data_IF_591904193739
#
_entry.id   IF_591904193739
#
_cell.length_a   1.000
_cell.length_b   1.000
_cell.length_c   1.000
_cell.angle_alpha   90.00
_cell.angle_beta   90.00
_cell.angle_gamma   90.00
#
_symmetry.space_group_name_H-M   'P 1'
#
loop_
_entity.id
_entity.type
_entity.pdbx_description
1 polymer ?
#
# COMPACT_ATOMS: atom_id res chain seq x y z
N UNK A 1 -11.36 17.16 -9.36
CA UNK A 1 -11.64 17.85 -10.97
C UNK A 1 -12.02 19.51 -10.85
N UNK A 2 -10.99 20.50 -11.57
CA UNK A 2 -11.21 22.11 -11.16
C UNK A 2 -12.30 22.19 -12.00
N UNK A 3 -12.70 23.34 -11.38
CA UNK A 3 -13.96 24.45 -12.16
C UNK A 3 -14.08 24.59 -13.79
N UNK A 4 -12.92 24.81 -14.19
CA UNK A 4 -12.82 25.01 -15.76
C UNK A 4 -12.73 23.55 -17.00
N UNK A 5 -12.06 22.47 -16.26
CA UNK A 5 -12.44 21.52 -16.41
C UNK A 5 -13.42 21.02 -16.65
N UNK A 6 -14.58 21.22 -15.50
CA UNK A 6 -16.15 20.62 -15.72
C UNK A 6 -16.71 22.18 -16.44
N UNK A 7 -16.39 22.98 -17.07
CA UNK A 7 -16.70 24.14 -17.64
C UNK A 7 -16.57 23.50 -19.29
N UNK A 8 -15.19 22.78 -19.43
CA UNK A 8 -15.54 22.62 -20.78
C UNK A 8 -16.13 20.93 -21.13
N UNK A 9 -16.27 20.64 -19.99
CA UNK A 9 -16.63 19.15 -20.22
C UNK A 9 -18.46 19.65 -20.50
N UNK A 10 -18.83 20.33 -19.96
CA UNK A 10 -20.20 21.02 -20.00
C UNK A 10 -20.55 21.61 -21.91
N UNK A 11 -19.44 22.16 -22.18
CA UNK A 11 -19.53 22.84 -23.42
C UNK A 11 -19.21 21.55 -24.52
N UNK A 12 -18.40 20.63 -24.23
CA UNK A 12 -18.70 19.08 -25.00
C UNK A 12 -19.61 18.12 -24.56
N UNK A 13 -20.83 18.44 -23.77
CA UNK A 13 -21.86 17.99 -23.97
C UNK A 13 -21.47 16.97 -22.76
N UNK A 14 -20.23 16.33 -22.35
CA UNK A 14 -20.26 16.14 -21.69
C UNK A 14 -20.92 15.41 -20.33
N UNK A 15 -21.95 14.44 -19.97
CA UNK A 15 -22.89 14.13 -18.86
C UNK A 15 -22.35 13.14 -17.93
N UNK A 16 -22.78 12.50 -16.77
CA UNK A 16 -22.34 11.49 -15.68
C UNK A 16 -23.31 11.89 -14.40
N UNK A 17 -24.64 11.68 -15.14
CA UNK A 17 -25.99 11.56 -13.87
C UNK A 17 -26.23 10.50 -13.99
N UNK A 18 -27.24 9.81 -12.51
CA UNK A 18 -27.32 9.08 -11.89
C UNK A 18 -27.95 8.21 -12.66
N UNK A 19 -28.86 8.63 -13.52
CA UNK A 19 -30.44 8.20 -13.82
C UNK A 19 -29.69 8.32 -15.85
N UNK A 20 -28.44 8.77 -16.18
CA UNK A 20 -28.35 9.28 -17.68
C UNK A 20 -27.09 8.38 -18.28
N UNK A 21 -26.97 7.99 -19.46
CA UNK A 21 -25.89 6.91 -19.88
C UNK A 21 -24.95 8.17 -19.44
N UNK A 22 -23.44 8.05 -19.19
CA UNK A 22 -22.09 8.40 -19.39
C UNK A 22 -22.01 9.02 -20.68
N UNK A 23 -21.70 10.03 -20.96
CA UNK A 23 -20.85 10.41 -22.21
C UNK A 23 -19.73 11.21 -22.18
N UNK A 24 -18.57 10.49 -22.36
CA UNK A 24 -17.30 10.85 -21.89
C UNK A 24 -16.49 10.75 -23.14
N UNK A 25 -17.06 10.82 -24.41
CA UNK A 25 -16.71 10.84 -25.97
C UNK A 25 -16.55 11.82 -27.03
N UNK A 26 -15.97 12.28 -27.88
CA UNK A 26 -16.52 13.19 -29.18
C UNK A 26 -16.01 12.13 -30.29
N UNK A 27 -16.05 12.55 -31.78
CA UNK A 27 -15.38 12.36 -32.56
C UNK A 27 -14.23 13.48 -33.05
N UNK A 28 -13.02 12.64 -33.22
CA UNK A 28 -11.86 13.45 -33.32
C UNK A 28 -12.37 14.40 -34.59
N UNK A 29 -11.21 15.24 -34.31
CA UNK A 29 -12.03 16.53 -35.23
C UNK A 29 -11.36 16.57 -36.71
N UNK A 30 -9.74 15.84 -36.64
CA UNK A 30 -9.12 15.36 -38.11
C UNK A 30 -9.84 14.35 -38.31
N UNK A 31 -9.80 13.04 -37.71
CA UNK A 31 -9.53 11.96 -38.36
C UNK A 31 -11.27 11.26 -38.43
N UNK A 32 -11.40 10.75 -39.40
CA UNK A 32 -12.80 10.27 -39.75
C UNK A 32 -12.48 9.02 -38.82
N UNK A 33 -13.42 8.07 -38.21
CA UNK A 33 -13.95 7.13 -37.69
C UNK A 33 -13.40 6.95 -36.18
N UNK A 34 -12.31 8.09 -35.59
CA UNK A 34 -11.90 7.72 -34.32
C UNK A 34 -12.30 8.99 -33.59
N UNK A 35 -12.13 8.32 -32.24
CA UNK A 35 -13.05 8.78 -31.43
C UNK A 35 -11.84 9.71 -29.75
N UNK A 36 -11.86 10.35 -29.85
CA UNK A 36 -11.30 11.16 -28.24
C UNK A 36 -12.28 11.24 -27.14
N UNK A 37 -11.62 9.84 -26.10
CA UNK A 37 -12.03 9.64 -24.84
C UNK A 37 -11.95 10.94 -23.66
N UNK A 38 -12.43 11.39 -22.75
CA UNK A 38 -12.23 12.15 -21.81
C UNK A 38 -12.46 11.45 -20.21
N UNK A 39 -11.44 12.02 -19.48
CA UNK A 39 -11.55 11.01 -18.59
C UNK A 39 -11.22 11.90 -17.35
N UNK A 40 -11.88 11.39 -16.39
CA UNK A 40 -11.26 11.80 -14.82
C UNK A 40 -10.07 11.72 -14.07
N UNK A 41 -9.32 11.76 -13.69
CA UNK A 41 -7.92 11.78 -12.75
C UNK A 41 -8.77 10.82 -11.62
N UNK A 42 -8.31 9.23 -12.15
CA UNK A 42 -8.54 8.19 -10.90
C UNK A 42 -7.66 7.79 -9.89
N UNK A 43 -6.57 8.95 -9.20
CA UNK A 43 -6.27 8.95 -7.96
C UNK A 43 -6.93 10.51 -7.43
N UNK A 44 -7.24 11.37 -7.86
CA UNK A 44 -8.13 12.27 -8.03
C UNK A 44 -9.28 12.10 -7.21
N UNK A 45 -10.14 11.27 -8.13
CA UNK A 45 -11.32 10.35 -7.65
C UNK A 45 -10.98 9.50 -6.46
N UNK A 46 -10.53 8.86 -5.99
CA UNK A 46 -9.97 8.22 -5.13
C UNK A 46 -9.80 9.11 -3.61
N UNK A 47 -9.13 10.16 -3.77
CA UNK A 47 -8.94 11.18 -2.49
C UNK A 47 -10.11 11.78 -2.28
N UNK A 48 -11.39 12.01 -3.50
CA UNK A 48 -12.22 13.43 -3.04
C UNK A 48 -13.17 11.61 -2.80
N UNK A 49 -13.53 10.35 -3.17
CA UNK A 49 -14.35 9.61 -2.24
C UNK A 49 -13.98 9.68 -0.72
N UNK A 50 -12.62 9.41 -0.13
CA UNK A 50 -11.98 9.69 0.92
C UNK A 50 -12.29 10.40 2.01
N UNK A 51 -12.22 12.15 0.99
CA UNK A 51 -12.59 13.38 1.51
C UNK A 51 -13.85 13.41 1.87
N UNK A 52 -14.64 12.38 0.86
CA UNK A 52 -16.49 12.86 1.18
C UNK A 52 -16.58 12.06 2.53
N UNK A 53 -16.15 10.48 2.40
CA UNK A 53 -16.59 9.66 3.74
C UNK A 53 -16.27 10.38 4.61
N UNK A 54 -14.90 11.13 4.93
CA UNK A 54 -14.74 11.96 6.22
C UNK A 54 -15.94 13.17 6.50
N UNK A 55 -16.22 13.46 5.51
CA UNK A 55 -17.26 14.75 5.58
C UNK A 55 -18.34 14.20 5.71
N UNK A 56 -19.33 13.21 5.39
CA UNK A 56 -20.46 12.71 5.23
C UNK A 56 -20.76 11.56 6.71
N UNK A 57 -19.55 11.35 6.85
CA UNK A 57 -19.64 9.77 7.74
C UNK A 57 -19.93 8.88 7.18
N UNK A 58 -21.28 8.99 6.66
CA UNK A 58 -21.85 7.62 6.12
C UNK A 58 -22.05 7.76 4.77
N UNK A 59 -22.18 6.66 4.23
CA UNK A 59 -22.44 6.52 2.87
C UNK A 59 -23.83 5.11 2.84
N UNK A 60 -24.93 5.88 2.01
CA UNK A 60 -25.92 4.39 2.41
C UNK A 60 -25.71 3.82 1.08
N UNK A 61 -25.50 2.40 1.20
CA UNK A 61 -25.96 1.43 0.06
C UNK A 61 -27.42 1.52 -0.88
N UNK A 62 -27.35 0.98 -1.93
CA UNK A 62 -29.35 0.71 -2.26
C UNK A 62 -29.24 -0.36 -1.74
N UNK A 63 -30.70 -0.84 -1.47
CA UNK A 63 -30.99 -2.26 -1.16
C UNK A 63 -30.69 -3.15 -1.75
N UNK A 64 -30.72 -3.34 -3.53
CA UNK A 64 -30.08 -3.93 -4.61
C UNK A 64 -28.90 -4.63 -4.15
N UNK A 65 -27.77 -3.46 -3.56
CA UNK A 65 -26.74 -3.84 -3.63
C UNK A 65 -26.47 -4.76 -2.01
N UNK A 66 -27.38 -4.25 -0.76
CA UNK A 66 -27.59 -5.22 -0.20
C UNK A 66 -27.81 -6.75 -0.06
N UNK A 67 -28.84 -6.56 -0.58
CA UNK A 67 -29.63 -8.31 -1.45
C UNK A 67 -28.32 -8.87 -1.80
N UNK A 68 -27.67 -8.79 -2.88
CA UNK A 68 -27.27 -9.26 -4.07
C UNK A 68 -25.60 -9.60 -3.50
N UNK A 69 -25.21 -8.67 -2.34
CA UNK A 69 -24.41 -9.20 -1.59
C UNK A 69 -24.12 -9.75 0.07
N UNK A 70 -25.52 -10.17 0.11
CA UNK A 70 -25.31 -10.85 1.74
C UNK A 70 -24.98 -9.58 2.82
N UNK A 71 -24.83 -8.43 2.79
CA UNK A 71 -24.23 -7.47 3.45
C UNK A 71 -25.32 -7.10 4.98
N UNK A 72 -24.82 -6.73 6.05
CA UNK A 72 -25.32 -6.98 7.18
C UNK A 72 -25.84 -5.35 7.21
N UNK A 73 -25.24 -4.26 6.71
CA UNK A 73 -25.97 -2.94 6.80
C UNK A 73 -25.87 -2.79 5.29
N UNK A 74 -26.67 -1.37 5.06
CA UNK A 74 -26.77 -0.81 4.29
C UNK A 74 -25.81 0.77 4.38
N UNK A 75 -25.31 0.51 5.68
CA UNK A 75 -24.38 1.92 5.79
C UNK A 75 -22.77 1.90 5.99
N UNK A 76 -22.22 2.33 4.90
CA UNK A 76 -20.61 2.73 5.07
C UNK A 76 -19.93 3.47 6.10
N UNK A 77 -19.73 3.62 7.15
CA UNK A 77 -19.31 4.42 8.30
C UNK A 77 -18.09 4.73 8.57
N UNK A 78 -17.39 6.24 8.22
CA UNK A 78 -16.33 5.91 8.64
C UNK A 78 -15.29 5.48 10.05
N UNK A 79 -16.12 5.48 11.16
CA UNK A 79 -16.36 4.95 12.77
C UNK A 79 -15.47 4.02 12.65
N UNK A 80 -16.44 2.93 11.90
CA UNK A 80 -15.74 1.90 11.67
C UNK A 80 -14.09 1.81 11.56
N UNK A 81 -13.59 2.35 10.84
CA UNK A 81 -12.38 2.95 9.69
C UNK A 81 -11.74 3.93 11.58
N UNK A 82 -12.04 4.51 12.61
CA UNK A 82 -11.67 5.24 13.54
C UNK A 82 -11.22 4.46 14.46
N UNK A 83 -12.29 3.06 14.99
CA UNK A 83 -12.09 2.42 15.75
C UNK A 83 -10.97 1.16 15.75
N UNK A 84 -10.44 0.99 14.03
CA UNK A 84 -9.51 0.03 14.12
C UNK A 84 -8.23 1.33 14.10
N UNK A 85 -8.66 2.31 14.06
CA UNK A 85 -7.07 3.53 14.43
C UNK A 85 -7.16 3.41 15.81
N UNK A 86 -8.04 3.77 16.19
CA UNK A 86 -7.68 3.38 17.91
C UNK A 86 -7.59 2.26 18.88
N UNK A 87 -7.97 1.36 17.80
CA UNK A 87 -7.60 -0.12 18.30
C UNK A 87 -5.91 -0.32 18.38
N UNK A 88 -5.23 0.39 17.43
CA UNK A 88 -4.03 -0.21 17.40
C UNK A 88 -3.41 1.17 17.79
N UNK A 89 -3.99 2.14 18.22
CA UNK A 89 -2.97 3.35 18.86
C UNK A 89 -2.26 3.42 19.75
N UNK A 90 -2.55 2.49 20.83
CA UNK A 90 -1.10 2.04 22.12
C UNK A 90 -0.55 1.20 21.63
N UNK A 91 -0.80 -0.14 20.35
CA UNK A 91 0.15 -1.25 19.85
C UNK A 91 1.25 -0.84 19.36
N UNK A 92 2.26 -1.74 19.42
CA UNK A 92 3.53 -1.25 19.11
C UNK A 92 3.52 -2.69 17.29
N UNK A 93 3.12 -3.70 18.06
CA UNK A 93 2.17 -4.70 16.54
C UNK A 93 1.24 -4.32 16.43
N UNK A 94 0.90 -3.66 15.22
CA UNK A 94 -0.61 -2.83 14.58
C UNK A 94 -1.37 -4.26 13.57
N UNK A 95 -2.46 -4.56 13.94
CA UNK A 95 -3.35 -5.28 12.66
C UNK A 95 -3.02 -4.12 11.44
N UNK A 96 -3.30 -3.17 11.32
CA UNK A 96 -3.26 -1.76 10.31
C UNK A 96 -2.13 -1.18 10.14
N UNK A 97 -0.63 -1.65 10.25
CA UNK A 97 0.86 -0.78 10.82
C UNK A 97 0.58 0.35 9.78
N UNK A 98 -0.12 0.77 8.47
CA UNK A 98 0.03 1.64 7.77
C UNK A 98 -1.33 2.75 7.79
N UNK A 99 -1.81 2.48 8.54
CA UNK A 99 -3.20 2.90 9.01
C UNK A 99 -2.68 3.91 10.05
N UNK A 100 -3.28 5.28 10.48
CA UNK A 100 -3.28 6.08 11.15
C UNK A 100 -4.23 7.37 11.22
N UNK A 101 -3.63 7.95 12.64
CA UNK A 101 -4.55 9.50 12.46
C UNK A 101 -4.43 9.90 11.25
N UNK A 102 -3.41 10.47 11.00
CA UNK A 102 -3.77 10.85 9.51
C UNK A 102 -4.73 10.52 8.28
N UNK A 103 -5.05 9.40 8.33
CA UNK A 103 -5.89 8.89 7.57
C UNK A 103 -7.86 8.71 7.82
N UNK A 104 -7.70 9.19 8.87
CA UNK A 104 -8.84 9.52 9.71
C UNK A 104 -9.48 10.96 9.88
N UNK A 105 -8.43 11.88 9.64
CA UNK A 105 -8.52 13.52 10.07
C UNK A 105 -8.52 14.21 8.72
N UNK A 106 -9.38 14.71 8.81
CA UNK A 106 -9.73 16.26 7.31
C UNK A 106 -8.31 17.30 7.00
N UNK A 107 -6.88 17.32 7.40
CA UNK A 107 -6.08 18.29 7.67
C UNK A 107 -5.89 18.14 6.16
N UNK A 108 -5.84 19.80 5.79
CA UNK A 108 -4.98 20.24 4.39
C UNK A 108 -4.00 19.74 3.80
N UNK A 109 -3.15 19.22 4.64
CA UNK A 109 -1.94 18.50 3.84
C UNK A 109 -2.03 17.24 3.61
N UNK A 110 -2.75 16.07 4.25
CA UNK A 110 -3.66 14.98 4.01
C UNK A 110 -4.43 14.83 2.88
N UNK A 111 -5.17 15.90 2.65
CA UNK A 111 -6.50 15.73 1.63
C UNK A 111 -5.76 15.90 0.53
N UNK A 112 -4.27 16.48 0.03
CA UNK A 112 -3.53 16.50 -0.97
C UNK A 112 -2.67 14.86 -1.44
N UNK A 113 -2.44 14.03 -0.36
CA UNK A 113 -1.53 13.21 -0.58
C UNK A 113 -2.72 11.31 -0.53
N UNK A 114 -2.20 11.42 -2.43
CA UNK A 114 -2.49 10.28 -3.23
C UNK A 114 -2.66 9.17 -2.07
N UNK A 115 -1.41 9.03 -1.78
CA UNK A 115 -0.69 7.72 -1.22
C UNK A 115 -2.06 7.47 0.32
N UNK A 116 -1.53 8.47 1.13
CA UNK A 116 -2.80 8.47 2.20
C UNK A 116 -4.48 7.94 1.65
N UNK A 117 -4.86 8.45 0.66
CA UNK A 117 -6.00 7.54 0.12
C UNK A 117 -5.95 5.90 -0.63
N UNK A 118 -4.66 5.86 -0.70
CA UNK A 118 -4.65 4.31 -1.58
C UNK A 118 -4.45 3.38 -0.37
N UNK A 119 -3.85 3.94 1.21
CA UNK A 119 -3.61 3.25 2.03
C UNK A 119 -4.69 2.80 2.87
N UNK A 120 -5.74 4.05 2.92
CA UNK A 120 -7.06 4.21 3.75
C UNK A 120 -8.06 2.78 3.24
N UNK A 121 -7.93 2.87 1.60
CA UNK A 121 -8.55 2.24 1.33
C UNK A 121 -7.70 0.30 1.23
N UNK A 122 -6.52 0.41 1.52
CA UNK A 122 -6.07 -0.91 1.06
C UNK A 122 -6.06 -1.49 2.33
N UNK A 123 -5.75 -0.73 3.57
CA UNK A 123 -5.30 -1.53 4.87
C UNK A 123 -6.68 -1.60 5.73
N UNK A 124 -7.56 -0.92 5.72
CA UNK A 124 -9.34 -0.77 6.83
C UNK A 124 -9.66 -1.74 6.10
N UNK A 125 -10.23 -2.21 5.07
CA UNK A 125 -11.59 -3.37 5.31
C UNK A 125 -10.68 -4.89 5.91
N UNK A 126 -9.37 -5.64 5.65
CA UNK A 126 -8.90 -6.42 6.36
C UNK A 126 -8.75 -6.44 8.23
N UNK A 127 -8.44 -4.89 8.35
CA UNK A 127 -8.00 -4.67 9.75
C UNK A 127 -9.92 -4.48 10.65
N UNK A 128 -11.42 -4.01 9.94
CA UNK A 128 -12.29 -4.50 10.07
C UNK A 128 -12.60 -5.65 10.22
N UNK A 129 -12.60 -6.27 9.01
CA UNK A 129 -12.84 -7.91 9.40
C UNK A 129 -12.36 -8.50 10.47
N UNK A 130 -11.13 -8.51 10.98
CA UNK A 130 -10.44 -8.61 12.08
C UNK A 130 -10.55 -8.33 13.18
N UNK A 131 -10.97 -6.91 13.56
CA UNK A 131 -11.70 -6.53 14.84
C UNK A 131 -13.27 -7.31 14.81
N UNK A 132 -14.33 -7.52 13.64
CA UNK A 132 -15.62 -8.18 13.90
C UNK A 132 -15.70 -9.23 14.27
N UNK A 133 -14.69 -10.34 13.36
CA UNK A 133 -14.60 -11.57 14.43
C UNK A 133 -13.96 -11.42 15.31
N UNK A 134 -13.64 -11.15 16.36
CA UNK A 134 -12.84 -10.60 17.54
C UNK A 134 -14.17 -10.23 18.93
N UNK A 135 -15.54 -9.44 17.47
CA UNK A 135 -16.16 -9.22 18.40
C UNK A 135 -16.13 -7.55 18.73
N UNK A 136 -14.97 -7.33 18.64
CA UNK A 136 -14.72 -5.71 19.02
C UNK A 136 -15.42 -4.46 18.19
N UNK A 137 -16.03 -5.26 16.64
CA UNK A 137 -16.85 -4.04 16.25
C UNK A 137 -17.97 -5.05 15.81
N UNK A 138 -19.13 -4.07 15.49
CA UNK A 138 -20.21 -4.63 15.14
C UNK A 138 -20.31 -5.63 14.01
N UNK A 139 -21.01 -6.45 13.32
CA UNK A 139 -21.35 -7.35 12.66
C UNK A 139 -21.39 -6.53 10.91
N UNK A 140 -22.11 -5.44 11.34
CA UNK A 140 -22.50 -4.47 10.38
C UNK A 140 -21.46 -3.55 9.93
N UNK A 141 -20.04 -3.69 10.22
CA UNK A 141 -18.81 -3.02 9.95
C UNK A 141 -18.69 -3.82 8.31
N UNK A 142 -19.10 -5.37 8.60
CA UNK A 142 -18.42 -5.59 6.88
C UNK A 142 -18.90 -5.31 5.89
N UNK A 143 -20.07 -4.65 5.76
CA UNK A 143 -20.62 -3.82 4.74
C UNK A 143 -19.67 -2.46 4.31
N UNK A 144 -18.67 -1.51 5.69
CA UNK A 144 -17.45 -1.03 5.35
C UNK A 144 -16.58 -1.52 4.41
N UNK A 145 -16.25 -3.24 5.41
CA UNK A 145 -14.77 -3.32 4.97
C UNK A 145 -15.20 -3.91 3.53
N UNK A 146 -16.62 -4.39 3.02
CA UNK A 146 -16.63 -4.86 1.75
C UNK A 146 -16.55 -3.54 0.67
N UNK A 147 -17.22 -2.59 1.07
CA UNK A 147 -17.18 -1.71 0.42
C UNK A 147 -15.98 -0.81 0.13
N UNK A 148 -14.73 -0.41 1.12
CA UNK A 148 -13.44 -0.17 0.82
C UNK A 148 -12.64 -1.13 0.46
N UNK A 149 -13.21 -2.15 0.19
CA UNK A 149 -12.41 -3.03 -0.56
C UNK A 149 -12.71 -2.94 -1.98
N UNK A 150 -13.83 -3.33 -2.36
CA UNK A 150 -14.60 -2.95 -3.60
C UNK A 150 -13.31 -1.46 -4.40
N UNK A 151 -13.21 -0.37 -3.87
CA UNK A 151 -12.69 1.13 -3.83
C UNK A 151 -11.35 0.74 -4.34
N UNK A 152 -10.47 -0.12 -3.13
CA UNK A 152 -9.55 -0.82 -3.48
C UNK A 152 -8.98 -1.15 -4.91
N UNK A 153 -9.32 -2.18 -5.16
CA UNK A 153 -9.69 -3.50 -6.19
C UNK A 153 -9.96 -2.96 -7.71
N UNK A 154 -11.03 -1.72 -7.35
CA UNK A 154 -11.28 -0.20 -8.52
C UNK A 154 -10.10 0.11 -8.98
N UNK A 155 -9.24 1.13 -7.81
CA UNK A 155 -8.52 1.57 -8.16
C UNK A 155 -6.99 0.97 -8.40
N UNK A 156 -6.68 -0.46 -7.98
CA UNK A 156 -6.04 -1.08 -8.31
C UNK A 156 -5.85 -1.52 -10.12
N UNK A 157 -7.01 -1.63 -10.37
CA UNK A 157 -7.21 -1.57 -12.10
C UNK A 157 -7.01 -0.35 -12.44
N UNK A 158 -7.91 0.86 -12.31
CA UNK A 158 -7.71 2.04 -12.70
C UNK A 158 -6.44 2.44 -12.91
N UNK A 159 -4.76 2.11 -11.60
CA UNK A 159 -3.61 2.57 -12.10
C UNK A 159 -2.34 1.28 -12.12
N UNK A 160 -2.86 0.53 -13.09
CA UNK A 160 -2.20 -0.41 -13.51
C UNK A 160 -0.86 -0.52 -14.06
N UNK A 161 0.21 -0.86 -13.82
CA UNK A 161 1.33 -0.42 -14.68
C UNK A 161 2.62 -1.47 -14.76
N UNK A 162 1.69 -2.71 -14.52
CA UNK A 162 2.80 -3.67 -14.44
C UNK A 162 1.90 -4.68 -15.42
N UNK A 163 2.95 -5.86 -16.48
CA UNK A 163 1.86 -6.86 -16.97
C UNK A 163 0.89 -7.81 -16.47
N UNK A 164 1.48 -7.35 -14.71
CA UNK A 164 0.64 -8.62 -14.08
C UNK A 164 -0.53 -8.31 -13.60
N UNK A 165 -0.81 -6.90 -13.69
CA UNK A 165 -2.29 -6.15 -13.14
C UNK A 165 -2.77 -5.37 -14.47
N UNK A 166 -2.72 -5.59 -15.39
CA UNK A 166 -2.60 -5.01 -16.46
C UNK A 166 -3.86 -5.93 -17.15
N UNK A 167 -4.89 -4.67 -17.70
CA UNK A 167 -6.28 -5.20 -18.89
C UNK A 167 -5.70 -6.46 -19.72
N UNK A 168 -5.93 -7.28 -19.87
CA UNK A 168 -5.05 -8.79 -20.95
C UNK A 168 -6.18 -9.84 -21.01
N UNK A 169 -6.01 -9.66 -22.73
CA UNK A 169 -7.03 -11.13 -22.84
C UNK A 169 -6.19 -12.57 -22.97
N UNK A 170 -4.65 -12.30 -22.08
CA UNK A 170 -4.19 -13.07 -21.88
C UNK A 170 -4.36 -14.32 -21.23
N UNK A 171 -4.82 -13.74 -19.95
CA UNK A 171 -5.71 -14.47 -18.86
C UNK A 171 -7.10 -14.16 -18.50
N UNK A 172 -7.52 -14.71 -19.35
CA UNK A 172 -9.22 -14.69 -19.30
C UNK A 172 -10.21 -14.40 -18.03
N UNK A 173 -9.80 -15.37 -16.87
CA UNK A 173 -10.26 -15.17 -15.39
C UNK A 173 -10.01 -13.61 -14.54
N UNK A 174 -8.81 -13.56 -15.09
CA UNK A 174 -8.01 -11.85 -14.71
C UNK A 174 -9.03 -11.03 -15.43
N UNK A 175 -9.20 -11.23 -16.07
CA UNK A 175 -9.57 -10.07 -17.38
C UNK A 175 -11.22 -9.96 -17.03
N UNK A 176 -11.76 -11.14 -16.87
CA UNK A 176 -13.43 -10.96 -16.35
C UNK A 176 -14.08 -10.61 -15.20
N UNK A 177 -12.75 -10.84 -13.68
CA UNK A 177 -12.67 -10.39 -12.72
C UNK A 177 -12.36 -8.62 -12.63
N UNK A 178 -11.61 -8.39 -13.38
CA UNK A 178 -11.10 -7.14 -13.48
C UNK A 178 -12.31 -6.19 -14.07
N UNK A 179 -12.76 -6.66 -15.08
CA UNK A 179 -13.97 -6.20 -15.94
C UNK A 179 -15.23 -6.26 -14.75
N UNK A 180 -15.38 -7.36 -14.12
CA UNK A 180 -16.85 -7.74 -13.22
C UNK A 180 -16.64 -6.18 -11.97
N UNK A 181 -15.18 -5.98 -11.46
CA UNK A 181 -15.29 -5.62 -10.65
C UNK A 181 -15.04 -3.76 -11.10
N UNK A 182 -14.68 -3.63 -12.08
CA UNK A 182 -15.40 -2.53 -12.64
C UNK A 182 -16.61 -1.96 -12.80
N UNK A 183 -17.19 -2.74 -13.11
CA UNK A 183 -18.77 -2.98 -13.70
C UNK A 183 -19.29 -2.71 -11.94
N UNK A 184 -19.31 -3.94 -10.84
CA UNK A 184 -19.48 -3.61 -9.76
C UNK A 184 -19.50 -2.37 -9.10
N UNK A 185 -18.31 -1.89 -9.73
CA UNK A 185 -18.26 -0.29 -8.63
C UNK A 185 -18.64 0.83 -9.12
N UNK A 186 -18.91 0.55 -10.50
CA UNK A 186 -20.26 1.58 -11.01
C UNK A 186 -21.51 1.61 -10.54
N UNK A 187 -22.13 0.15 -10.45
CA UNK A 187 -23.59 -0.01 -10.11
C UNK A 187 -23.44 0.87 -8.41
N UNK A 188 -22.28 0.22 -7.82
CA UNK A 188 -22.83 0.47 -6.54
C UNK A 188 -22.37 2.04 -6.43
N UNK A 189 -21.42 2.56 -6.78
CA UNK A 189 -21.57 4.28 -6.85
C UNK A 189 -22.89 4.77 -7.47
N UNK A 190 -23.63 4.52 -8.32
CA UNK A 190 -24.64 4.86 -8.76
C UNK A 190 -25.77 4.57 -7.93
N UNK A 191 -26.48 3.22 -7.27
CA UNK A 191 -26.97 3.01 -6.20
C UNK A 191 -26.49 3.94 -5.08
N UNK A 192 -25.38 4.07 -4.38
CA UNK A 192 -25.29 4.93 -2.82
C UNK A 192 -25.49 5.73 -2.86
N UNK A 193 -26.08 6.71 -2.13
CA UNK A 193 -26.24 8.04 -1.36
C UNK A 193 -25.18 8.41 -1.01
N UNK A 194 -24.06 9.17 -0.99
CA UNK A 194 -22.54 9.85 -0.64
C UNK A 194 -23.09 10.79 0.55
N UNK A 195 -23.74 10.82 1.66
CA UNK A 195 -24.19 11.28 2.80
C UNK A 195 -25.87 11.62 2.61
N UNK A 196 -25.74 12.27 4.12
CA UNK A 196 -27.56 12.44 4.51
C UNK A 196 -28.27 13.15 3.52
N UNK A 197 -28.03 13.65 2.05
CA UNK A 197 -28.38 14.49 1.33
C UNK A 197 -28.31 14.02 -0.69
N UNK A 198 -29.73 13.65 -1.36
CA UNK A 198 -29.25 12.61 -2.42
C UNK A 198 -28.55 13.10 -3.54
N UNK A 199 -28.27 14.57 -2.91
CA UNK A 199 -27.32 15.16 -4.10
C UNK A 199 -26.57 14.22 -4.84
N UNK A 200 -26.02 14.14 -6.23
CA UNK A 200 -25.15 13.74 -6.96
C UNK A 200 -23.58 14.49 -6.69
N UNK A 201 -22.52 13.67 -6.82
CA UNK A 201 -21.64 14.36 -6.32
C UNK A 201 -20.73 14.35 -7.50
N UNK A 202 -19.35 15.12 -7.08
CA UNK A 202 -18.70 14.97 -8.44
C UNK A 202 -17.37 13.99 -8.01
N UNK A 203 -17.15 13.40 -7.26
CA UNK A 203 -16.26 11.54 -7.12
C UNK A 203 -17.00 10.90 -7.53
N UNK A 204 -18.73 11.24 -7.52
CA UNK A 204 -19.66 9.89 -8.09
C UNK A 204 -19.49 9.79 -9.95
N UNK A 205 -19.78 10.84 -10.02
CA UNK A 205 -19.37 11.54 -11.53
C UNK A 205 -18.17 11.38 -12.31
N UNK A 206 -17.09 11.31 -11.15
CA UNK A 206 -15.89 11.31 -11.59
C UNK A 206 -15.12 9.64 -11.99
N UNK A 207 -15.76 9.03 -11.30
CA UNK A 207 -15.82 7.64 -10.68
C UNK A 207 -16.61 6.73 -12.03
N UNK A 208 -17.61 6.86 -12.38
CA UNK A 208 -18.59 7.00 -13.63
C UNK A 208 -17.80 7.13 -14.82
N UNK A 209 -17.06 8.49 -14.81
CA UNK A 209 -16.97 8.79 -16.09
C UNK A 209 -15.28 7.58 -16.40
N UNK A 210 -14.37 7.84 -15.41
CA UNK A 210 -13.18 6.99 -15.36
C UNK A 210 -13.39 5.65 -15.96
N UNK A 211 -14.12 5.57 -14.94
CA UNK A 211 -14.46 3.36 -15.37
C UNK A 211 -15.06 3.83 -16.82
N UNK A 212 -15.80 3.92 -17.14
CA UNK A 212 -16.76 3.86 -18.85
C UNK A 212 -15.87 4.17 -19.65
N UNK A 213 -14.60 5.21 -19.42
CA UNK A 213 -13.84 5.40 -20.63
C UNK A 213 -12.56 4.17 -20.04
N UNK A 214 -12.14 3.33 -19.45
CA UNK A 214 -11.84 2.26 -19.10
C UNK A 214 -11.98 1.21 -20.09
N UNK A 215 -14.00 0.51 -19.44
CA UNK A 215 -14.42 -0.35 -20.11
C UNK A 215 -14.64 -0.11 -21.49
N UNK A 216 -14.45 0.68 -22.12
CA UNK A 216 -14.24 1.45 -23.90
C UNK A 216 -13.44 1.16 -24.60
N UNK A 217 -12.08 2.04 -23.78
CA UNK A 217 -11.17 1.85 -23.94
C UNK A 217 -10.25 0.28 -24.47
N UNK A 218 -10.58 -0.65 -23.24
CA UNK A 218 -10.32 -2.14 -23.74
C UNK A 218 -10.80 -2.84 -24.57
N UNK A 219 -11.59 -2.24 -25.06
CA UNK A 219 -12.52 -3.16 -26.09
C UNK A 219 -11.83 -2.91 -27.11
N UNK A 220 -12.17 -1.48 -27.45
CA UNK A 220 -10.89 -1.23 -29.11
C UNK A 220 -9.70 -1.38 -28.55
N UNK A 221 -8.86 -1.39 -27.67
CA UNK A 221 -7.26 -1.40 -27.99
C UNK A 221 -7.15 -2.95 -27.89
N UNK A 222 -7.68 -3.69 -27.15
CA UNK A 222 -7.53 -5.33 -26.92
C UNK A 222 -8.11 -5.96 -27.98
N UNK A 223 -9.74 -5.71 -27.99
CA UNK A 223 -10.04 -6.42 -29.55
C UNK A 223 -10.25 -6.07 -30.62
N UNK A 224 -10.42 -4.86 -30.89
CA UNK A 224 -10.27 -3.96 -31.80
C UNK A 224 -9.05 -3.95 -32.74
N UNK A 225 -7.86 -3.29 -31.88
CA UNK A 225 -6.21 -2.94 -32.26
C UNK A 225 -5.60 -3.83 -32.02
N UNK A 226 -5.81 -4.78 -31.08
CA UNK A 226 -4.95 -5.99 -31.14
C UNK A 226 -3.98 -5.98 -30.27
N UNK A 227 -3.98 -5.10 -29.39
CA UNK A 227 -2.60 -4.88 -27.64
C UNK A 227 -2.92 -5.99 -26.96
N UNK A 228 -1.89 -6.59 -26.55
CA UNK A 228 -1.30 -7.51 -25.61
C UNK A 228 -1.96 -7.15 -24.22
N UNK A 229 -1.35 -6.18 -24.18
CA UNK A 229 -1.99 -5.07 -22.39
C UNK A 229 -2.50 -3.70 -22.78
N UNK A 230 -3.24 -3.26 -21.49
CA UNK A 230 -4.00 -2.10 -21.63
C UNK A 230 -3.48 -1.37 -20.06
N UNK A 231 -2.59 -0.36 -20.09
CA UNK A 231 -1.79 0.05 -19.03
C UNK A 231 -2.73 1.01 -18.30
N UNK A 232 -3.76 0.93 -18.15
CA UNK A 232 -4.31 2.14 -17.14
C UNK A 232 -4.19 3.10 -16.62
N UNK A 233 -3.20 2.89 -16.03
CA UNK A 233 -1.90 4.00 -15.43
C UNK A 233 -1.40 5.27 -16.76
N UNK A 234 -1.60 4.63 -17.44
CA UNK A 234 -1.18 5.68 -18.81
C UNK A 234 -2.35 7.53 -19.00
N UNK A 235 -3.90 6.67 -18.26
CA UNK A 235 -5.00 7.11 -18.73
C UNK A 235 -4.20 8.36 -17.02
N UNK A 236 -3.79 8.81 -16.40
CA UNK A 236 -3.79 9.45 -15.36
C UNK A 236 -2.82 10.26 -15.55
N UNK A 237 -2.98 11.64 -15.00
CA UNK A 237 -1.99 13.17 -15.09
C UNK A 237 -1.33 12.54 -14.04
N UNK A 238 -1.07 11.80 -13.67
CA UNK A 238 0.65 11.17 -12.44
C UNK A 238 2.09 11.48 -13.63
N UNK A 239 1.80 11.41 -14.81
CA UNK A 239 3.38 12.21 -15.78
C UNK A 239 3.42 13.55 -15.46
N UNK A 240 2.41 14.02 -15.69
CA UNK A 240 2.56 15.63 -15.69
C UNK A 240 2.74 16.57 -14.06
N UNK A 241 2.30 15.26 -13.39
CA UNK A 241 2.41 16.03 -11.75
C UNK A 241 4.10 15.89 -11.16
N UNK A 242 4.40 14.64 -12.03
CA UNK A 242 5.91 14.20 -11.76
C UNK A 242 6.38 15.40 -12.71
N UNK A 243 5.88 15.87 -14.00
CA UNK A 243 6.99 17.07 -14.54
C UNK A 243 6.74 18.30 -13.56
N UNK A 244 6.14 18.55 -12.88
CA UNK A 244 5.92 19.95 -11.81
C UNK A 244 6.83 19.16 -10.96
N UNK A 245 7.07 18.20 -10.08
CA UNK A 245 8.06 17.76 -8.87
C UNK A 245 9.32 18.36 -9.18
N UNK A 246 9.68 17.78 -10.47
CA UNK A 246 11.13 17.98 -10.97
C UNK A 246 10.90 19.60 -11.28
N UNK A 247 9.99 20.60 -11.73
CA UNK A 247 10.48 21.89 -11.62
C UNK A 247 10.54 22.48 -10.60
N UNK A 248 9.66 21.95 -9.27
CA UNK A 248 9.38 22.09 -7.96
C UNK A 248 10.88 21.96 -7.15
N UNK A 249 11.99 21.06 -7.45
CA UNK A 249 13.00 20.69 -6.93
C UNK A 249 14.06 21.85 -7.13
N UNK A 250 13.98 22.47 -8.04
CA UNK A 250 15.14 23.44 -8.19
C UNK A 250 14.44 24.49 -7.50
N UNK A 251 12.95 25.18 -7.63
CA UNK A 251 12.29 26.12 -6.34
C UNK A 251 10.82 25.85 -6.28
N UNK A 252 10.35 25.60 -5.25
CA UNK A 252 9.23 25.19 -4.83
C UNK A 252 7.97 25.92 -5.00
N UNK A 253 8.17 27.49 -5.47
CA UNK A 253 7.33 28.06 -5.80
C UNK A 253 7.81 28.85 -6.77
N UNK A 254 7.92 28.34 -8.02
CA UNK A 254 7.96 29.24 -9.30
C UNK A 254 6.95 30.14 -10.19
N UNK A 255 8.08 31.12 -10.43
CA UNK A 255 7.35 31.72 -10.97
C UNK A 255 7.04 31.79 -13.13
N UNK A 256 6.08 32.36 -13.39
CA UNK A 256 6.30 32.01 -15.26
C UNK A 256 7.59 31.81 -16.07
N UNK A 257 8.41 32.55 -15.61
CA UNK A 257 9.97 32.46 -16.44
C UNK A 257 10.54 31.51 -15.76
N UNK A 258 10.41 31.11 -14.22
CA UNK A 258 11.18 29.94 -13.60
C UNK A 258 10.86 28.59 -14.56
N UNK A 259 9.22 28.63 -14.98
CA UNK A 259 8.48 27.26 -15.21
C UNK A 259 9.18 27.35 -16.60
N UNK A 260 9.00 28.39 -17.44
CA UNK A 260 9.65 28.58 -18.83
C UNK A 260 10.76 28.32 -19.07
N UNK A 261 11.72 28.89 -18.39
CA UNK A 261 13.30 28.16 -18.83
C UNK A 261 13.57 26.97 -17.99
N UNK A 262 12.74 26.16 -16.87
CA UNK A 262 12.65 25.17 -16.40
C UNK A 262 12.45 23.82 -17.87
N UNK A 263 11.08 24.30 -18.25
CA UNK A 263 10.52 23.51 -19.04
C UNK A 263 11.40 23.32 -20.57
N UNK A 264 12.31 24.60 -21.08
CA UNK A 264 13.35 24.50 -21.78
C UNK A 264 14.39 23.60 -21.76
N UNK A 265 15.14 23.60 -20.52
CA UNK A 265 16.23 23.29 -20.09
C UNK A 265 15.56 21.47 -20.40
N UNK A 266 14.57 21.19 -19.39
CA UNK A 266 13.64 19.54 -20.27
C UNK A 266 13.69 19.02 -20.88
N UNK A 267 13.41 19.96 -21.64
CA UNK A 267 13.29 19.57 -23.49
C UNK A 267 14.36 19.19 -23.66
N UNK A 268 15.18 20.19 -23.47
CA UNK A 268 16.59 20.01 -24.26
C UNK A 268 16.96 18.85 -23.71
N UNK A 269 17.07 18.47 -21.95
CA UNK A 269 18.07 17.85 -21.44
C UNK A 269 16.97 16.54 -22.30
N UNK A 270 16.14 16.15 -22.86
CA UNK A 270 15.48 14.48 -23.40
C UNK A 270 16.04 14.25 -24.48
N UNK A 271 17.29 15.29 -25.46
CA UNK A 271 17.53 14.84 -26.49
C UNK A 271 19.09 14.80 -26.42
N UNK A 272 19.65 15.36 -25.11
CA UNK A 272 21.38 15.68 -25.21
C UNK A 272 21.66 13.95 -24.00
N UNK A 273 21.90 13.36 -24.85
CA UNK A 273 23.17 12.37 -24.99
C UNK A 273 24.57 12.29 -25.54
N UNK A 274 25.06 11.55 -23.82
CA UNK A 274 26.80 11.56 -24.43
C UNK A 274 27.16 10.53 -25.71
N UNK A 275 27.42 11.09 -26.91
CA UNK A 275 27.50 10.51 -27.80
C UNK A 275 28.17 8.84 -27.67
N UNK A 276 27.59 7.52 -28.01
CA UNK A 276 28.24 6.45 -27.54
C UNK A 276 29.84 5.79 -28.25
N UNK A 277 30.14 7.19 -29.05
CA UNK A 277 31.34 7.05 -29.59
C UNK A 277 32.87 8.35 -28.72
N UNK A 278 32.13 8.49 -28.02
CA UNK A 278 33.47 9.41 -27.11
C UNK A 278 34.77 8.65 -26.88
N UNK A 279 35.83 8.92 -26.92
CA UNK A 279 37.08 8.59 -26.59
C UNK A 279 37.19 9.25 -25.11
N UNK A 280 36.79 9.62 -24.62
CA UNK A 280 36.87 10.34 -23.07
C UNK A 280 35.70 9.54 -22.44
N UNK A 281 36.02 9.01 -21.09
CA UNK A 281 35.07 8.38 -19.72
C UNK A 281 33.93 9.08 -19.49
N UNK A 282 32.68 8.66 -19.81
CA UNK A 282 31.49 9.43 -19.13
C UNK A 282 32.22 9.60 -17.71
N UNK A 283 32.41 10.82 -16.99
CA UNK A 283 32.44 11.65 -15.97
C UNK A 283 31.29 11.66 -15.87
N UNK A 284 30.37 10.49 -15.53
CA UNK A 284 28.90 10.63 -14.64
C UNK A 284 29.72 10.38 -13.22
N UNK A 285 29.92 11.86 -12.91
CA UNK A 285 29.92 12.38 -11.27
C UNK A 285 28.62 11.54 -10.56
N UNK A 286 28.27 10.34 -10.64
CA UNK A 286 27.54 9.78 -9.60
C UNK A 286 28.46 10.02 -8.30
N UNK A 287 27.53 11.18 -7.53
CA UNK A 287 27.95 11.67 -5.98
C UNK A 287 29.17 11.21 -5.61
N UNK A 288 29.84 12.31 -5.63
CA UNK A 288 30.97 12.57 -4.30
C UNK A 288 31.10 11.81 -2.81
N UNK A 289 29.45 11.55 -2.78
CA UNK A 289 28.77 10.75 -1.36
C UNK A 289 28.74 9.88 -1.79
N UNK A 290 29.19 8.90 -2.97
CA UNK A 290 29.12 7.39 -3.01
C UNK A 290 30.71 7.20 -3.31
N UNK A 291 31.86 7.81 -3.36
CA UNK A 291 33.06 8.13 -2.94
C UNK A 291 33.25 7.87 -1.76
N UNK A 292 32.69 8.63 -0.66
CA UNK A 292 32.50 8.89 0.89
C UNK A 292 32.11 7.49 1.09
N UNK A 293 31.03 7.04 0.63
CA UNK A 293 30.27 5.78 1.29
C UNK A 293 31.14 4.89 1.20
N UNK A 294 32.48 4.60 -0.06
CA UNK A 294 33.46 3.51 0.14
C UNK A 294 34.23 3.34 0.96
N UNK A 295 34.55 4.83 1.21
CA UNK A 295 35.93 4.98 2.70
C UNK A 295 35.56 4.18 4.13
N UNK A 296 33.90 3.55 4.39
CA UNK A 296 33.51 3.11 5.51
C UNK A 296 33.23 1.57 5.55
N UNK A 297 34.03 1.20 4.49
CA UNK A 297 34.22 0.14 4.41
C UNK A 297 35.43 -1.06 4.95
N UNK A 298 36.21 -0.48 5.86
CA UNK A 298 36.27 -0.97 6.75
C UNK A 298 35.68 -0.96 8.07
N UNK A 299 35.14 -2.45 7.70
CA UNK A 299 34.87 -3.39 9.27
C UNK A 299 35.99 -3.38 10.24
N UNK A 300 36.00 -2.31 10.92
CA UNK A 300 36.77 -2.22 12.33
C UNK A 300 35.80 -3.40 12.93
N UNK A 301 35.89 -4.57 13.17
CA UNK A 301 35.46 -6.02 14.25
C UNK A 301 35.04 -4.86 15.70
N UNK A 302 33.93 -4.39 15.15
CA UNK A 302 33.00 -3.44 16.77
C UNK A 302 32.73 -4.67 17.56
N UNK A 303 33.37 -4.19 18.65
CA UNK A 303 32.85 -5.15 19.81
C UNK A 303 31.84 -4.90 19.99
N UNK A 304 31.03 -6.41 20.02
CA UNK A 304 29.20 -6.22 20.02
C UNK A 304 29.11 -5.88 21.61
N UNK A 305 28.68 -4.80 22.16
CA UNK A 305 28.23 -4.78 23.55
C UNK A 305 27.02 -6.16 24.01
N UNK A 306 27.25 -6.53 24.67
CA UNK A 306 26.54 -8.10 25.00
C UNK A 306 25.04 -7.01 25.92
N UNK A 307 23.88 -7.89 25.34
CA UNK A 307 22.62 -7.55 26.52
C UNK A 307 23.04 -8.62 27.47
N UNK A 308 23.19 -7.64 28.60
CA UNK A 308 23.05 -8.99 30.23
C UNK A 308 21.83 -9.26 30.02
N UNK A 309 22.09 -10.46 30.21
CA UNK A 309 20.49 -11.51 30.40
C UNK A 309 20.15 -11.68 31.93
N UNK A 310 20.61 -11.24 32.79
CA UNK A 310 20.93 -11.26 34.02
C UNK A 310 19.80 -10.63 34.53
N UNK A 311 19.48 -9.32 34.07
CA UNK A 311 17.98 -8.70 34.05
C UNK A 311 16.43 -8.71 33.66
N UNK A 312 16.38 -9.88 32.59
CA UNK A 312 15.44 -10.08 31.72
C UNK A 312 14.51 -10.99 32.56
N UNK A 313 13.24 -10.10 33.61
CA UNK A 313 12.97 -11.55 34.86
C UNK A 313 11.42 -11.52 34.13
N UNK A 314 11.14 -10.76 33.09
CA UNK A 314 9.57 -11.06 32.98
C UNK A 314 9.45 -11.04 31.52
N UNK A 315 9.17 -12.23 30.75
CA UNK A 315 8.59 -12.63 29.43
C UNK A 315 7.23 -12.44 29.32
N UNK A 316 6.56 -11.23 29.03
CA UNK A 316 5.14 -10.50 28.89
C UNK A 316 4.68 -12.32 28.06
N UNK A 317 3.11 -12.80 28.30
CA UNK A 317 2.52 -13.57 27.08
C UNK A 317 2.07 -12.81 26.41
N UNK A 318 2.39 -12.91 25.03
CA UNK A 318 1.40 -12.86 23.89
C UNK A 318 0.08 -12.56 23.87
N UNK A 319 -0.32 -11.44 23.51
CA UNK A 319 -1.81 -11.79 23.22
C UNK A 319 -2.06 -12.34 22.13
N UNK A 320 -3.45 -12.48 21.45
CA UNK A 320 -3.88 -13.48 20.62
C UNK A 320 -4.09 -12.82 19.49
N UNK A 321 -3.84 -11.22 18.92
CA UNK A 321 -3.72 -10.32 18.06
C UNK A 321 -1.99 -10.47 17.78
N UNK A 322 -0.81 -10.44 18.90
CA UNK A 322 0.19 -10.45 18.35
C UNK A 322 0.51 -11.58 17.67
N UNK A 323 0.37 -12.44 18.55
CA UNK A 323 -0.26 -13.91 17.28
C UNK A 323 -0.29 -13.69 16.05
N UNK A 324 -1.35 -12.87 15.69
CA UNK A 324 -2.06 -13.22 14.64
C UNK A 324 -1.06 -12.21 13.56
N UNK A 325 -0.38 -11.19 14.18
CA UNK A 325 0.09 -9.93 13.05
C UNK A 325 1.17 -10.75 13.17
N UNK A 326 2.15 -11.34 13.88
CA UNK A 326 3.37 -12.11 14.00
C UNK A 326 3.40 -13.26 13.20
N UNK A 327 2.30 -14.13 12.90
CA UNK A 327 2.08 -14.98 11.83
C UNK A 327 2.28 -14.56 10.22
N UNK A 328 1.48 -13.25 10.25
CA UNK A 328 1.50 -12.58 9.49
C UNK A 328 3.03 -11.95 8.58
N UNK A 329 3.76 -11.79 9.52
CA UNK A 329 5.35 -11.32 9.89
C UNK A 329 6.28 -11.90 9.15
N UNK A 330 5.53 -13.55 10.10
CA UNK A 330 6.32 -14.58 9.97
C UNK A 330 6.48 -14.74 7.88
N UNK A 331 4.80 -14.81 7.47
CA UNK A 331 4.80 -15.11 5.70
C UNK A 331 5.89 -14.28 5.19
N UNK A 332 6.11 -13.12 5.72
CA UNK A 332 7.31 -12.08 4.59
C UNK A 332 7.94 -12.21 5.00
N UNK A 333 8.59 -13.10 6.16
CA UNK A 333 10.27 -13.11 6.52
C UNK A 333 10.46 -14.26 5.85
N UNK A 334 9.72 -15.32 5.80
CA UNK A 334 10.32 -16.60 5.13
C UNK A 334 10.15 -16.56 4.10
N UNK A 335 8.99 -15.44 2.70
CA UNK A 335 9.82 -15.02 1.71
C UNK A 335 11.19 -15.30 1.42
N UNK A 336 11.74 -14.38 2.04
CA UNK A 336 13.20 -14.29 1.41
C UNK A 336 13.96 -15.75 1.80
N UNK A 337 13.36 -16.26 2.56
CA UNK A 337 14.35 -17.80 2.97
C UNK A 337 13.87 -18.39 2.06
N UNK A 338 13.18 -18.87 1.91
CA UNK A 338 11.91 -19.38 0.58
C UNK A 338 13.10 -19.06 -0.80
N UNK A 339 13.41 -17.81 -1.16
CA UNK A 339 13.73 -17.22 -2.21
C UNK A 339 15.58 -17.54 -2.30
N UNK A 340 15.94 -17.60 -1.07
CA UNK A 340 17.41 -18.05 -1.13
C UNK A 340 17.85 -19.49 -1.00
N UNK A 341 16.83 -20.18 -0.78
CA UNK A 341 16.63 -21.93 -0.81
C UNK A 341 15.97 -22.26 -1.72
N UNK A 342 16.04 -21.60 -2.81
CA UNK A 342 15.04 -22.18 -4.05
C UNK A 342 15.35 -23.23 -4.27
N UNK A 343 16.63 -24.33 -3.98
CA UNK A 343 16.57 -25.37 -4.90
C UNK A 343 16.13 -26.91 -3.71
N UNK A 344 16.28 -26.05 -2.61
CA UNK A 344 15.81 -27.36 -1.29
C UNK A 344 15.13 -27.29 -0.99
N UNK A 345 13.87 -28.48 -1.27
CA UNK A 345 12.56 -28.81 -0.96
C UNK A 345 12.32 -28.85 0.48
N UNK A 346 13.14 -29.91 1.07
CA UNK A 346 12.76 -29.99 2.48
C UNK A 346 12.99 -28.60 3.22
N UNK A 347 14.02 -27.53 3.13
CA UNK A 347 14.22 -26.43 3.91
C UNK A 347 13.16 -25.69 3.45
N UNK A 348 12.30 -25.58 2.43
CA UNK A 348 11.10 -25.12 1.91
C UNK A 348 9.94 -25.55 2.91
N UNK A 349 10.05 -26.52 2.45
CA UNK A 349 8.43 -27.67 3.47
C UNK A 349 8.76 -27.04 5.24
N UNK A 350 10.22 -27.30 5.57
CA UNK A 350 10.35 -27.17 7.23
C UNK A 350 9.65 -25.62 7.14
N UNK A 351 9.79 -24.49 6.84
CA UNK A 351 9.43 -22.75 6.71
C UNK A 351 8.13 -22.66 6.54
N UNK A 352 7.30 -23.57 5.88
CA UNK A 352 6.23 -23.11 4.96
C UNK A 352 5.13 -24.25 5.25
N UNK A 353 3.81 -23.15 6.10
CA UNK A 353 2.84 -23.74 6.87
C UNK A 353 2.05 -23.99 5.47
N UNK A 354 0.60 -23.97 6.39
CA UNK A 354 -1.12 -23.73 5.76
C UNK A 354 -1.39 -22.43 5.95
N UNK A 355 -2.48 -22.66 5.65
CA UNK A 355 -3.66 -21.66 6.10
C UNK A 355 -4.36 -22.36 6.85
N UNK A 356 -4.26 -23.34 7.56
CA UNK A 356 -5.15 -24.38 8.36
C UNK A 356 -4.72 -23.45 9.90
N UNK A 357 -3.67 -23.07 10.25
CA UNK A 357 -3.48 -22.44 11.82
C UNK A 357 -4.62 -21.75 12.17
N UNK A 358 -4.06 -21.65 13.37
CA UNK A 358 -5.26 -20.50 14.07
C UNK A 358 -5.14 -19.30 14.16
N UNK A 359 -3.54 -19.03 13.51
CA UNK A 359 -3.34 -17.68 13.73
C UNK A 359 -3.18 -17.04 12.15
N UNK A 360 -3.75 -17.99 11.20
CA UNK A 360 -3.77 -17.51 10.14
C UNK A 360 -4.58 -16.54 9.11
N UNK A 361 -5.22 -16.43 10.63
CA UNK A 361 -6.80 -15.35 9.82
C UNK A 361 -6.14 -13.99 9.12
N UNK A 362 -5.82 -13.35 10.17
CA UNK A 362 -4.92 -11.87 9.48
C UNK A 362 -4.52 -12.23 8.35
N UNK A 363 -3.61 -12.75 8.01
CA UNK A 363 -2.75 -13.43 6.82
C UNK A 363 -3.84 -13.67 6.06
N UNK A 364 -5.05 -14.32 6.03
CA UNK A 364 -6.13 -14.88 4.95
C UNK A 364 -6.64 -13.43 4.54
N UNK A 365 -6.93 -12.58 5.48
CA UNK A 365 -7.74 -11.54 5.29
C UNK A 365 -7.08 -10.94 4.86
N UNK A 366 -5.63 -10.49 4.62
CA UNK A 366 -4.74 -9.62 3.62
C UNK A 366 -4.47 -10.09 2.59
N UNK A 367 -4.92 -11.64 2.13
CA UNK A 367 -4.63 -11.65 0.40
C UNK A 367 -5.43 -10.81 -0.52
N UNK A 368 -5.26 -10.69 -1.61
CA UNK A 368 -5.95 -10.19 -2.61
C UNK A 368 -7.26 -10.68 -3.41
N UNK A 369 -6.76 -11.56 -3.45
CA UNK A 369 -7.47 -13.18 -3.85
C UNK A 369 -8.01 -13.80 -3.22
N UNK A 370 -9.72 -13.44 -2.68
CA UNK A 370 -10.19 -14.81 -1.96
C UNK A 370 -9.86 -15.93 -1.99
N UNK A 371 -9.43 -16.79 -1.15
CA UNK A 371 -8.87 -17.94 -0.73
C UNK A 371 -7.85 -18.43 -1.84
N UNK A 372 -7.29 -17.39 -2.36
CA UNK A 372 -5.73 -17.50 -3.03
C UNK A 372 -4.91 -17.68 -1.85
N UNK A 373 -3.85 -18.44 -2.22
CA UNK A 373 -2.88 -19.21 -1.60
C UNK A 373 -1.57 -18.41 -1.93
N UNK A 374 -1.33 -16.75 -2.42
CA UNK A 374 -0.63 -16.06 -2.86
C UNK A 374 0.59 -15.47 -2.08
N UNK A 375 -0.12 -15.38 -0.44
CA UNK A 375 1.02 -15.50 0.42
C UNK A 375 1.16 -16.56 1.24
N UNK A 376 2.62 -15.97 1.62
CA UNK A 376 3.87 -17.07 2.26
C UNK A 376 2.93 -17.50 3.24
N UNK A 377 2.32 -18.69 4.49
CA UNK A 377 2.41 -18.99 5.84
C UNK A 377 3.35 -19.89 6.43
N UNK A 378 4.14 -19.56 7.17
CA UNK A 378 4.71 -19.79 8.38
C UNK A 378 4.34 -21.20 8.96
N UNK A 379 5.17 -22.17 8.93
CA UNK A 379 5.03 -23.12 9.88
C UNK A 379 5.01 -22.86 11.07
N UNK A 380 4.45 -24.35 12.00
CA UNK A 380 4.29 -24.43 13.09
C UNK A 380 5.30 -24.15 14.11
N UNK A 381 6.67 -24.24 13.74
CA UNK A 381 8.08 -24.26 14.16
C UNK A 381 8.95 -22.98 13.95
N UNK A 382 8.61 -22.38 12.91
CA UNK A 382 8.75 -21.18 12.60
C UNK A 382 7.76 -20.00 13.53
N UNK A 383 6.57 -20.17 13.52
CA UNK A 383 5.73 -19.69 14.45
C UNK A 383 6.03 -19.74 15.75
N UNK A 384 6.28 -20.79 16.43
CA UNK A 384 6.74 -21.03 17.90
C UNK A 384 8.62 -20.05 18.10
N UNK A 385 9.00 -19.55 17.25
CA UNK A 385 10.46 -19.54 17.27
C UNK A 385 10.09 -17.83 17.32
N UNK A 386 9.27 -17.58 16.30
CA UNK A 386 8.93 -16.24 16.44
C UNK A 386 8.40 -15.31 17.70
N UNK A 387 7.31 -16.52 18.01
CA UNK A 387 6.51 -15.76 19.48
C UNK A 387 7.78 -15.68 20.56
N UNK A 388 8.52 -16.66 20.36
CA UNK A 388 9.84 -16.73 21.73
C UNK A 388 11.02 -15.72 21.25
N UNK A 389 10.76 -15.40 19.76
CA UNK A 389 11.72 -13.82 19.67
C UNK A 389 11.29 -12.57 19.66
N UNK A 390 9.78 -12.64 19.60
CA UNK A 390 8.68 -10.83 20.42
C UNK A 390 8.92 -11.37 21.92
N UNK A 391 8.47 -12.03 22.79
CA UNK A 391 8.75 -12.51 23.79
C UNK A 391 10.48 -11.69 24.77
N UNK A 392 11.15 -12.46 23.93
CA UNK A 392 12.67 -11.64 24.33
C UNK A 392 12.78 -10.05 23.85
N UNK A 393 12.18 -9.98 22.26
CA UNK A 393 12.59 -8.52 22.26
C UNK A 393 11.79 -7.49 22.88
N UNK A 394 10.30 -7.57 23.27
CA UNK A 394 10.21 -7.04 24.62
C UNK A 394 10.40 -6.85 25.75
N UNK A 395 10.96 -8.18 26.46
CA UNK A 395 12.03 -8.02 27.26
C UNK A 395 13.40 -7.04 27.74
N UNK A 396 13.89 -6.94 26.11
CA UNK A 396 15.09 -6.21 26.07
C UNK A 396 14.50 -4.69 25.81
N UNK A 397 13.54 -4.43 25.24
CA UNK A 397 12.64 -2.92 24.92
C UNK A 397 12.21 -1.99 26.34
N UNK A 398 11.59 -3.28 26.99
CA UNK A 398 10.96 -2.44 28.43
C UNK A 398 12.02 -2.24 29.37
N UNK A 399 13.01 -3.06 29.41
CA UNK A 399 14.58 -2.52 30.76
C UNK A 399 15.01 -1.47 29.64
N UNK A 400 15.57 -1.72 28.77
CA UNK A 400 15.97 -0.79 27.85
C UNK A 400 15.37 0.62 27.03
N UNK A 401 15.12 2.05 28.18
CA UNK A 401 14.92 2.95 27.29
C UNK A 401 16.77 3.40 25.58
N UNK A 402 17.14 2.12 25.95
CA UNK A 402 18.22 2.02 25.27
C UNK A 402 18.55 1.59 24.47
N UNK A 403 17.59 1.00 23.42
CA UNK A 403 17.85 -0.10 22.35
C UNK A 403 18.46 1.15 21.24
N UNK A 404 18.30 2.27 21.31
CA UNK A 404 18.81 3.93 20.79
C UNK A 404 20.73 3.90 21.02
N UNK A 405 20.96 3.53 22.72
CA UNK A 405 22.31 3.33 22.85
C UNK A 405 23.45 2.16 22.52
N UNK A 406 22.80 1.64 22.12
CA UNK A 406 23.46 0.01 21.86
C UNK A 406 24.05 0.21 21.04
N UNK A 407 25.55 0.53 20.96
CA UNK A 407 26.36 0.38 19.57
C UNK A 407 26.26 -1.00 19.04
N UNK A 408 25.82 -0.86 17.24
CA UNK A 408 24.86 -1.72 16.39
C UNK A 408 23.69 -2.45 17.10
N UNK A 409 22.95 -1.91 17.07
CA UNK A 409 21.60 -2.74 17.99
C UNK A 409 21.31 -3.59 16.80
N UNK A 410 21.16 -3.85 15.70
CA UNK A 410 21.03 -5.49 15.08
C UNK A 410 21.86 -6.53 15.63
N UNK A 411 23.03 -6.53 15.21
CA UNK A 411 23.60 -7.26 15.61
C UNK A 411 23.41 -7.86 17.46
N UNK A 412 23.35 -7.03 18.06
CA UNK A 412 23.29 -7.49 19.64
C UNK A 412 22.32 -7.65 20.21
N UNK A 413 21.27 -7.34 18.99
CA UNK A 413 19.68 -8.64 19.42
C UNK A 413 19.78 -9.59 18.62
N UNK A 414 20.30 -9.42 17.38
CA UNK A 414 21.01 -11.15 16.55
C UNK A 414 21.65 -12.23 17.48
N UNK A 415 22.68 -11.64 18.01
CA UNK A 415 23.71 -12.51 18.75
C UNK A 415 23.26 -12.64 20.32
N UNK A 416 22.09 -11.94 20.87
CA UNK A 416 21.26 -12.17 21.95
C UNK A 416 19.61 -13.02 21.93
N UNK A 417 19.40 -12.87 20.73
CA UNK A 417 18.32 -13.85 19.77
C UNK A 417 18.87 -15.70 19.87
N UNK A 418 19.90 -15.08 18.80
CA UNK A 418 20.58 -16.67 18.48
C UNK A 418 20.93 -17.81 19.73
N UNK A 419 21.67 -16.42 20.74
CA UNK A 419 21.93 -17.18 22.38
C UNK A 419 20.68 -18.07 22.85
N UNK A 420 19.73 -17.29 22.78
CA UNK A 420 18.54 -17.91 23.93
C UNK A 420 17.54 -18.82 22.99
N UNK A 421 17.14 -18.61 21.88
CA UNK A 421 16.09 -19.47 21.25
C UNK A 421 16.70 -20.80 20.85
N UNK A 422 15.81 -21.31 21.48
CA UNK A 422 15.71 -23.44 20.93
C UNK A 422 15.12 -23.64 19.09
N UNK A 423 15.76 -23.76 18.00
CA UNK A 423 14.99 -24.08 17.25
C UNK A 423 14.96 -25.04 16.49
N UNK A 424 13.78 -25.82 17.20
CA UNK A 424 12.81 -26.99 15.72
C UNK A 424 12.74 -27.06 14.81
N UNK A 425 13.62 -26.84 13.83
CA UNK A 425 13.05 -26.27 12.47
C UNK A 425 13.96 -28.07 12.04
N UNK A 426 13.22 -28.88 11.07
CA UNK A 426 13.44 -29.64 10.41
C UNK A 426 14.12 -29.50 8.59
N UNK A 427 14.89 -28.58 8.95
CA UNK A 427 16.11 -28.27 8.21
C UNK A 427 16.95 -29.06 7.40
N UNK A 428 17.25 -29.17 6.29
CA UNK A 428 18.44 -30.15 6.13
C UNK A 428 19.91 -29.36 6.98
N UNK A 429 21.26 -30.43 7.11
CA UNK A 429 21.83 -30.46 8.20
C UNK A 429 23.03 -29.26 7.72
N UNK A 430 23.08 -29.23 5.86
CA UNK A 430 23.81 -28.07 5.45
C UNK A 430 23.08 -26.69 5.11
N UNK A 431 22.23 -26.75 5.50
CA UNK A 431 21.03 -25.42 5.51
C UNK A 431 20.50 -24.92 6.98
N UNK A 432 20.76 -25.79 7.75
CA UNK A 432 20.08 -25.65 9.41
C UNK A 432 20.58 -24.07 9.86
N UNK A 433 21.62 -23.81 10.01
CA UNK A 433 22.60 -22.68 10.75
C UNK A 433 21.89 -21.67 9.71
N UNK A 434 22.42 -21.64 8.30
CA UNK A 434 22.11 -20.22 7.78
C UNK A 434 20.52 -19.87 7.62
N UNK A 435 19.88 -20.85 7.74
CA UNK A 435 18.45 -20.39 7.55
C UNK A 435 17.61 -19.64 9.39
N UNK A 436 18.17 -20.87 10.03
CA UNK A 436 18.27 -19.71 11.69
C UNK A 436 18.45 -18.14 11.50
N UNK A 437 19.76 -18.26 11.40
CA UNK A 437 20.71 -16.77 11.10
C UNK A 437 19.89 -16.14 10.40
N UNK A 438 19.63 -16.51 9.05
CA UNK A 438 18.57 -15.23 8.34
C UNK A 438 17.42 -15.07 8.79
N UNK A 439 16.16 -15.81 9.75
CA UNK A 439 15.55 -15.97 10.21
C UNK A 439 15.10 -14.91 10.91
N UNK A 440 16.36 -15.28 12.45
CA UNK A 440 16.42 -14.24 13.57
C UNK A 440 17.06 -12.63 13.18
N UNK A 441 18.20 -12.48 12.14
CA UNK A 441 18.24 -11.35 11.89
C UNK A 441 17.08 -10.57 10.74
N UNK A 442 16.65 -11.38 10.51
CA UNK A 442 15.78 -10.40 9.34
C UNK A 442 14.68 -10.18 10.27
N UNK A 443 14.14 -10.94 11.31
CA UNK A 443 13.20 -10.81 12.42
C UNK A 443 13.37 -9.51 13.29
N UNK A 444 15.03 -9.63 13.62
CA UNK A 444 15.45 -8.73 14.70
C UNK A 444 15.48 -7.34 14.45
N UNK A 445 16.32 -7.52 12.63
CA UNK A 445 15.92 -6.09 11.49
C UNK A 445 14.68 -5.31 11.45
N UNK A 446 13.75 -6.33 11.25
CA UNK A 446 12.23 -5.47 10.43
C UNK A 446 11.67 -5.39 12.28
N UNK A 447 11.87 -6.21 13.48
CA UNK A 447 11.05 -5.25 14.62
C UNK A 447 11.96 -4.26 15.19
N UNK A 448 13.60 -3.89 14.98
CA UNK A 448 14.02 -3.03 15.54
C UNK A 448 13.33 -1.75 14.54
N UNK A 449 13.17 -1.54 13.12
CA UNK A 449 12.52 -0.83 12.41
C UNK A 449 11.40 -0.17 13.13
N UNK A 450 10.43 -1.29 13.06
CA UNK A 450 8.95 -1.16 13.95
C UNK A 450 8.91 -0.44 14.90
N UNK A 451 9.92 -0.80 15.76
CA UNK A 451 10.31 -0.19 17.40
C UNK A 451 10.74 1.31 17.40
N UNK A 452 11.67 1.27 16.68
CA UNK A 452 12.19 3.15 16.10
C UNK A 452 11.47 3.93 15.50
N UNK A 453 10.20 3.29 14.86
CA UNK A 453 9.37 3.94 13.81
C UNK A 453 8.16 4.12 14.71
N UNK A 454 7.70 3.82 15.81
CA UNK A 454 7.02 4.07 16.95
C UNK A 454 7.61 5.06 17.90
N UNK A 455 8.34 4.92 18.61
CA UNK A 455 9.53 5.92 19.06
C UNK A 455 9.43 7.48 18.19
N UNK A 456 9.76 7.53 17.23
CA UNK A 456 9.72 8.52 16.23
C UNK A 456 8.65 8.89 16.36
N UNK A 457 7.73 8.12 15.93
CA UNK A 457 5.99 9.40 15.87
C UNK A 457 5.51 9.56 17.32
N UNK A 458 6.01 9.09 18.44
CA UNK A 458 5.62 9.61 19.65
C UNK A 458 6.35 11.33 19.78
N UNK A 459 7.17 10.45 19.34
CA UNK A 459 8.54 12.21 19.45
C UNK A 459 8.02 13.57 18.71
N UNK A 460 7.83 12.75 17.15
CA UNK A 460 7.19 13.89 16.79
C UNK A 460 5.70 14.55 16.62
N UNK A 461 4.85 13.95 17.15
CA UNK A 461 3.34 14.51 17.88
C UNK A 461 3.45 15.93 18.91
N UNK A 462 4.86 15.46 19.51
CA UNK A 462 5.10 16.96 20.18
C UNK A 462 5.35 18.51 18.98
N UNK A 463 5.81 17.87 17.89
CA UNK A 463 6.71 19.28 16.84
C UNK A 463 6.24 18.79 15.54
N UNK A 464 4.75 19.23 15.44
CA UNK A 464 3.96 19.49 14.36
C UNK A 464 4.90 20.27 12.84
N UNK A 465 5.73 19.41 12.18
CA UNK A 465 6.80 20.44 11.43
C UNK A 465 5.31 20.60 9.63
N UNK A 466 5.82 21.93 9.57
CA UNK A 466 5.11 22.49 8.53
C UNK A 466 5.51 22.30 7.22
N UNK A 467 6.17 21.58 6.33
CA UNK A 467 6.99 21.63 5.40
C UNK A 467 5.77 20.62 4.17
N UNK A 468 6.05 21.30 3.06
CA UNK A 468 5.16 20.27 1.96
C UNK A 468 6.06 19.27 1.15
N UNK A 469 7.62 19.40 1.86
CA UNK A 469 8.61 18.93 1.04
C UNK A 469 8.96 17.98 2.11
N UNK A 470 9.40 16.31 1.04
CA UNK A 470 10.27 15.48 1.22
C UNK A 470 10.42 15.05 2.41
N UNK A 471 8.74 14.10 3.41
CA UNK A 471 9.09 13.36 4.19
C UNK A 471 8.49 11.69 3.27
N UNK A 472 9.12 12.02 2.45
CA UNK A 472 8.95 9.97 1.55
C UNK A 472 10.02 9.44 3.10
N UNK A 473 9.05 8.91 3.78
CA UNK A 473 10.07 7.33 4.52
C UNK A 473 9.77 6.56 3.76
N UNK A 474 11.13 5.82 3.52
CA UNK A 474 10.67 4.46 2.69
C UNK A 474 9.81 3.16 3.30
#
# INVERSE_FOLDING_TARGET
MGASNRAMWRELGFASHRNSHTVCRIAHPCLEGKELFFTADAAHVLKNIRGQLLNSSVFTLSDATVCQHGLPSNEVRIDHVRAVVQYDSDKELKVAPKLSEAHVTAGHFTKMKVGVAVQFFREAPSAIRYLVRHQILSPEAETTAWFLELISKWYTIMSSRHPSTALSLQNMEKYHSAISTLMLALDTIQGMKAGNTPQWKPSQAGLMISTTVVLRLQDTLLKGEGYKFFFTSRILQDCLENLFSVVRLRKPVPNAYDMKCALKLVCVSQFLHTPTTTNYEIDDGQYLVDMLSKGLKEQAEAEVEGIDDAEIFFIEELQSADCAILFHIGGFLVKSIVKAFDSCEQCKTAVLGSNSSEHAYLTALKEYVSDGNNLHYPSGPVMSTLKSCEEHFRGITTWTDSALTIKSPVQAITAYLSKMLRFNLETCEQHKEAVQKMLVSSYARLRLRIHLRQIGARTINGNASKTCAGVTLP
#
